data_IF_886836396058
#
_entry.id   IF_886836396058
#
_cell.length_a   1.000
_cell.length_b   1.000
_cell.length_c   1.000
_cell.angle_alpha   90.00
_cell.angle_beta   90.00
_cell.angle_gamma   90.00
#
_symmetry.space_group_name_H-M   'P 1'
#
loop_
_entity.id
_entity.type
_entity.pdbx_description
1 polymer ?
#
# COMPACT_ATOMS: atom_id res chain seq x y z
N UNK A 1 30.36 -30.53 29.17
CA UNK A 1 29.76 -29.25 29.26
C UNK A 1 28.81 -29.23 27.96
N UNK A 2 29.87 -29.74 26.71
CA UNK A 2 29.04 -29.36 25.39
C UNK A 2 27.80 -30.23 24.64
N UNK A 3 27.05 -31.16 25.64
CA UNK A 3 25.91 -31.34 25.13
C UNK A 3 24.69 -30.61 25.60
N UNK A 4 24.90 -29.44 25.96
CA UNK A 4 24.02 -28.82 26.69
C UNK A 4 23.45 -27.99 25.71
N UNK A 5 23.68 -27.83 24.48
CA UNK A 5 23.88 -26.23 23.62
C UNK A 5 23.07 -26.38 22.16
N UNK A 6 22.52 -27.81 22.39
CA UNK A 6 21.49 -28.36 20.67
C UNK A 6 20.05 -29.25 21.72
N UNK A 7 19.28 -28.14 20.79
CA UNK A 7 18.10 -28.54 21.12
C UNK A 7 17.49 -29.09 19.45
N UNK A 8 16.84 -30.57 20.35
CA UNK A 8 16.47 -31.14 18.69
C UNK A 8 15.34 -30.51 18.44
N UNK A 9 15.48 -29.95 17.03
CA UNK A 9 13.97 -29.50 16.43
C UNK A 9 12.79 -29.81 16.14
N UNK A 10 12.52 -31.48 17.20
CA UNK A 10 11.79 -31.78 17.12
C UNK A 10 10.45 -31.64 17.73
N UNK A 11 9.64 -30.67 17.17
CA UNK A 11 8.54 -29.63 17.75
C UNK A 11 7.09 -30.66 16.65
N UNK A 12 7.52 -30.10 15.71
CA UNK A 12 6.32 -29.79 14.75
C UNK A 12 6.76 -30.90 13.14
N UNK A 13 5.83 -32.40 13.21
CA UNK A 13 6.20 -32.78 11.86
C UNK A 13 5.10 -32.29 10.66
N UNK A 14 5.71 -31.32 9.46
CA UNK A 14 5.27 -31.20 8.48
C UNK A 14 5.50 -32.10 7.54
N UNK A 15 3.86 -32.34 7.35
CA UNK A 15 3.92 -33.06 5.83
C UNK A 15 4.37 -32.46 4.86
N UNK A 16 5.02 -33.71 3.83
CA UNK A 16 6.16 -33.31 2.58
C UNK A 16 5.38 -32.51 1.99
N UNK A 17 3.86 -32.50 1.42
CA UNK A 17 2.84 -31.51 0.43
C UNK A 17 2.90 -29.95 1.07
N UNK A 18 3.11 -29.74 2.14
CA UNK A 18 3.00 -28.88 3.06
C UNK A 18 4.29 -27.53 2.57
N UNK A 19 5.27 -28.67 2.71
CA UNK A 19 6.94 -28.12 2.01
C UNK A 19 6.88 -27.90 0.69
N UNK A 20 6.52 -29.07 -0.34
CA UNK A 20 6.03 -28.62 -1.76
C UNK A 20 5.04 -27.31 -2.00
N UNK A 21 4.43 -27.28 -1.19
CA UNK A 21 3.04 -26.06 -1.65
C UNK A 21 3.88 -24.82 -1.18
N UNK A 22 4.63 -24.32 -0.10
CA UNK A 22 5.15 -23.41 0.41
C UNK A 22 6.67 -22.77 -0.58
N UNK A 23 7.31 -24.17 -0.98
CA UNK A 23 8.19 -24.04 -2.33
C UNK A 23 8.29 -23.24 -3.36
N UNK A 24 6.78 -23.97 -4.15
CA UNK A 24 6.21 -23.40 -5.01
C UNK A 24 5.82 -21.83 -4.54
N UNK A 25 5.41 -21.71 -3.41
CA UNK A 25 4.60 -20.41 -3.52
C UNK A 25 5.85 -19.15 -3.20
N UNK A 26 7.19 -19.73 -2.35
CA UNK A 26 8.02 -18.78 -2.41
C UNK A 26 8.77 -18.45 -3.53
N UNK A 27 8.96 -19.48 -4.57
CA UNK A 27 9.23 -19.44 -5.75
C UNK A 27 8.35 -18.56 -6.95
N UNK A 28 6.97 -18.29 -6.69
CA UNK A 28 6.51 -17.17 -7.20
C UNK A 28 6.58 -16.01 -6.69
N UNK A 29 6.46 -16.09 -5.56
CA UNK A 29 6.87 -14.33 -4.84
C UNK A 29 8.45 -14.22 -5.13
N UNK A 30 9.60 -14.51 -5.35
CA UNK A 30 10.76 -14.11 -5.85
C UNK A 30 10.65 -14.10 -7.15
N UNK A 31 10.32 -15.09 -8.11
CA UNK A 31 10.00 -14.61 -9.30
C UNK A 31 9.26 -13.21 -10.24
N UNK A 32 8.16 -12.96 -9.44
CA UNK A 32 7.45 -12.05 -9.92
C UNK A 32 7.86 -10.37 -8.71
N UNK A 33 8.55 -10.94 -7.88
CA UNK A 33 9.79 -9.44 -7.85
C UNK A 33 10.55 -9.09 -8.64
N UNK A 34 11.14 -10.51 -8.89
CA UNK A 34 11.99 -9.77 -9.99
C UNK A 34 11.89 -9.34 -11.08
N UNK A 35 10.89 -10.05 -11.61
CA UNK A 35 9.94 -9.16 -12.82
C UNK A 35 9.31 -7.89 -12.38
N UNK A 36 8.82 -7.35 -11.16
CA UNK A 36 8.32 -6.18 -10.80
C UNK A 36 9.59 -4.98 -10.59
N UNK A 37 10.19 -5.68 -10.14
CA UNK A 37 11.91 -4.78 -10.12
C UNK A 37 12.70 -4.70 -11.61
N UNK A 38 12.76 -5.25 -12.44
CA UNK A 38 12.89 -5.81 -13.53
C UNK A 38 12.48 -4.44 -14.65
N UNK A 39 10.87 -4.51 -14.12
CA UNK A 39 10.22 -3.66 -14.67
C UNK A 39 9.88 -2.01 -14.14
N UNK A 40 10.89 -1.66 -13.40
CA UNK A 40 11.17 -0.74 -12.44
C UNK A 40 10.75 0.66 -13.18
N UNK A 41 10.46 1.55 -13.28
CA UNK A 41 10.11 3.05 -13.75
C UNK A 41 10.69 3.90 -13.14
N UNK A 42 11.38 5.00 -13.43
CA UNK A 42 11.95 5.96 -12.48
C UNK A 42 10.70 6.99 -12.24
N UNK A 43 10.10 7.10 -13.23
CA UNK A 43 8.58 7.88 -13.38
C UNK A 43 7.54 7.66 -12.22
N UNK A 44 8.02 5.87 -11.67
CA UNK A 44 7.37 5.74 -10.56
C UNK A 44 7.97 5.43 -9.23
N UNK A 45 8.85 6.75 -9.00
CA UNK A 45 9.56 7.40 -7.72
C UNK A 45 8.74 6.39 -6.82
N UNK A 46 6.93 6.70 -6.60
CA UNK A 46 6.32 6.52 -4.97
C UNK A 46 6.31 4.54 -5.05
N UNK A 47 6.36 4.24 -5.67
CA UNK A 47 6.86 2.45 -5.81
C UNK A 47 7.78 1.66 -5.33
N UNK A 48 9.42 2.75 -5.04
CA UNK A 48 10.30 2.29 -4.14
C UNK A 48 10.21 1.53 -3.16
N UNK A 49 9.12 2.46 -2.53
CA UNK A 49 8.65 1.94 -0.93
C UNK A 49 7.94 0.13 -0.94
N UNK A 50 6.72 0.15 -1.99
CA UNK A 50 6.61 -1.07 -2.25
C UNK A 50 7.92 -2.23 -2.77
N UNK A 51 8.27 -1.84 -3.59
CA UNK A 51 9.69 -2.73 -3.94
C UNK A 51 10.56 -3.43 -3.10
N UNK A 52 10.97 -2.18 -2.10
CA UNK A 52 11.46 -2.43 -0.91
C UNK A 52 10.69 -3.81 -0.20
N UNK A 53 9.29 -3.54 0.21
CA UNK A 53 8.52 -4.07 0.88
C UNK A 53 8.55 -5.88 0.19
N UNK A 54 8.71 -5.89 -1.33
CA UNK A 54 8.42 -7.20 -2.23
C UNK A 54 9.61 -7.96 -1.74
N UNK A 55 11.25 -6.85 -1.85
CA UNK A 55 12.50 -7.59 -1.54
C UNK A 55 12.64 -8.42 -0.03
N UNK A 56 12.03 -7.32 1.10
CA UNK A 56 11.74 -8.14 1.85
C UNK A 56 10.74 -9.34 2.43
N UNK A 57 9.74 -9.28 1.23
CA UNK A 57 8.84 -10.32 1.61
C UNK A 57 9.41 -11.64 0.63
N UNK A 58 10.33 -11.37 -0.14
CA UNK A 58 10.70 -12.84 -1.12
C UNK A 58 11.80 -12.96 0.08
N UNK A 59 12.82 -12.04 0.97
CA UNK A 59 13.68 -12.71 1.72
C UNK A 59 13.17 -13.69 2.70
N UNK A 60 12.49 -12.82 3.65
CA UNK A 60 11.29 -13.92 4.57
C UNK A 60 10.60 -14.60 4.11
N UNK A 61 10.16 -15.04 2.64
CA UNK A 61 9.34 -16.18 2.30
C UNK A 61 10.55 -17.29 2.27
N UNK A 62 11.93 -17.08 1.62
CA UNK A 62 13.14 -17.89 1.46
C UNK A 62 14.06 -18.19 3.08
N UNK A 63 13.62 -17.00 3.54
CA UNK A 63 14.04 -17.92 5.09
C UNK A 63 13.13 -18.62 5.65
N UNK A 64 11.97 -18.08 5.86
CA UNK A 64 10.52 -18.93 5.81
C UNK A 64 10.81 -20.43 5.77
N UNK A 65 10.89 -20.95 4.35
CA UNK A 65 11.16 -22.02 3.76
C UNK A 65 12.01 -22.64 4.08
N UNK A 66 13.60 -22.29 4.37
CA UNK A 66 14.91 -22.94 5.18
C UNK A 66 14.34 -23.42 6.40
N UNK A 67 13.79 -22.80 7.20
CA UNK A 67 13.53 -22.69 8.56
C UNK A 67 12.33 -24.27 8.41
N UNK A 68 11.56 -23.83 7.59
CA UNK A 68 11.02 -25.38 7.72
C UNK A 68 11.24 -26.53 6.99
N UNK A 69 12.48 -27.00 6.42
CA UNK A 69 13.25 -27.71 5.73
C UNK A 69 13.87 -27.77 7.12
N UNK A 70 14.79 -27.15 7.55
CA UNK A 70 15.77 -27.59 8.84
C UNK A 70 14.70 -28.29 9.95
N UNK A 71 13.41 -27.84 10.30
CA UNK A 71 12.07 -28.57 10.90
C UNK A 71 11.96 -29.65 10.28
N UNK A 72 11.98 -29.72 9.27
CA UNK A 72 11.18 -31.53 8.51
C UNK A 72 11.80 -32.06 9.12
N UNK A 73 13.57 -31.84 8.56
CA UNK A 73 14.29 -32.52 8.50
C UNK A 73 15.06 -33.12 10.11
N UNK A 74 14.55 -32.75 10.94
CA UNK A 74 14.70 -32.40 12.55
C UNK A 74 16.30 -32.20 12.32
N UNK A 75 17.18 -31.56 11.97
CA UNK A 75 18.18 -31.17 12.03
C UNK A 75 18.67 -30.32 13.62
N UNK A 76 19.63 -30.78 13.82
CA UNK A 76 20.07 -30.56 15.64
C UNK A 76 20.61 -28.98 15.66
N UNK A 77 20.28 -27.50 16.35
CA UNK A 77 20.09 -26.67 16.21
C UNK A 77 20.50 -26.26 17.07
N UNK A 78 21.56 -25.19 17.52
CA UNK A 78 22.09 -24.20 18.77
C UNK A 78 21.16 -23.77 18.85
N UNK A 79 21.01 -23.45 20.69
CA UNK A 79 20.13 -22.50 21.51
C UNK A 79 20.06 -20.87 21.26
N UNK A 80 21.13 -20.63 20.01
CA UNK A 80 20.52 -19.59 19.71
C UNK A 80 19.98 -19.47 18.09
N UNK A 81 19.09 -20.44 18.08
CA UNK A 81 18.43 -20.73 16.78
C UNK A 81 16.61 -19.76 17.06
N UNK A 82 16.63 -19.74 18.91
CA UNK A 82 15.48 -18.91 18.90
C UNK A 82 15.86 -17.38 18.25
N UNK A 83 16.87 -16.41 18.33
CA UNK A 83 17.35 -15.53 18.14
C UNK A 83 16.75 -15.34 16.27
N UNK A 84 17.06 -16.52 15.59
CA UNK A 84 16.78 -16.48 14.19
C UNK A 84 15.32 -16.35 13.78
N UNK A 85 14.20 -17.00 15.24
CA UNK A 85 12.50 -16.35 14.60
C UNK A 85 12.48 -15.03 14.91
N UNK A 86 13.06 -14.52 16.19
CA UNK A 86 12.78 -13.14 16.37
C UNK A 86 13.46 -12.37 14.83
N UNK A 87 14.29 -12.82 14.55
CA UNK A 87 14.71 -11.90 12.83
C UNK A 87 13.79 -11.86 11.95
N UNK A 88 13.50 -13.31 11.67
CA UNK A 88 12.17 -13.18 10.36
C UNK A 88 11.38 -12.50 10.93
N UNK A 89 10.76 -12.52 11.92
CA UNK A 89 9.42 -12.10 12.24
C UNK A 89 9.78 -9.89 12.06
N UNK A 90 10.87 -9.69 12.06
CA UNK A 90 11.23 -8.56 12.07
C UNK A 90 10.95 -8.18 10.57
N UNK A 91 11.91 -9.34 9.75
CA UNK A 91 11.91 -8.71 8.60
C UNK A 91 10.67 -9.10 7.67
N UNK A 92 9.32 -10.11 8.20
CA UNK A 92 8.51 -10.47 8.47
C UNK A 92 7.22 -8.71 8.22
N UNK A 93 7.56 -8.32 9.86
CA UNK A 93 6.52 -6.96 9.72
C UNK A 93 6.73 -5.77 9.37
N UNK A 94 8.38 -5.92 8.94
CA UNK A 94 8.85 -4.48 8.11
C UNK A 94 8.33 -4.61 6.67
N UNK A 95 8.23 -5.69 6.06
CA UNK A 95 8.21 -6.13 4.89
C UNK A 95 6.81 -5.94 4.88
N UNK A 96 5.50 -6.40 5.32
CA UNK A 96 4.30 -5.96 5.96
C UNK A 96 4.02 -4.82 5.33
N UNK A 97 4.66 -3.88 6.36
CA UNK A 97 4.17 -2.58 6.45
C UNK A 97 4.69 -1.80 5.32
N UNK A 98 6.20 -2.43 4.84
CA UNK A 98 6.19 -1.65 3.50
C UNK A 98 5.60 -2.03 2.08
N UNK A 99 5.09 -3.40 2.37
CA UNK A 99 4.00 -3.93 1.07
C UNK A 99 3.32 -3.28 1.48
N UNK A 100 2.43 -2.62 2.23
CA UNK A 100 1.10 -2.10 2.68
C UNK A 100 1.16 -0.73 2.20
N UNK A 101 1.93 0.27 2.82
CA UNK A 101 2.43 1.59 2.64
C UNK A 101 2.64 1.86 1.36
N UNK A 102 3.34 1.09 0.63
CA UNK A 102 3.90 1.11 -0.87
C UNK A 102 2.49 0.74 -1.37
N UNK A 103 1.71 -0.10 -1.46
CA UNK A 103 0.41 -0.39 -1.86
C UNK A 103 -0.46 0.97 -2.25
N UNK A 104 -0.17 1.65 -0.90
CA UNK A 104 -1.08 2.97 -0.77
C UNK A 104 -0.97 4.21 -1.49
N UNK A 105 0.40 4.21 -1.88
CA UNK A 105 1.14 5.30 -2.68
C UNK A 105 1.50 5.10 -3.97
N UNK A 106 1.41 4.14 -4.50
CA UNK A 106 0.59 3.43 -5.96
C UNK A 106 -0.56 3.46 -5.83
N UNK A 107 -1.36 3.50 -5.13
CA UNK A 107 -2.84 3.64 -5.47
C UNK A 107 -3.36 5.01 -5.26
N UNK A 108 -3.27 5.79 -4.27
CA UNK A 108 -3.53 7.73 -4.41
C UNK A 108 -2.39 7.57 -5.82
N UNK A 109 -1.44 7.69 -6.26
CA UNK A 109 -1.24 7.88 -7.69
C UNK A 109 -1.99 7.80 -8.90
N UNK A 110 -3.11 6.29 -8.41
CA UNK A 110 -3.81 5.88 -9.74
C UNK A 110 -5.03 7.03 -9.37
N UNK A 111 -5.35 7.87 -8.12
CA UNK A 111 -7.01 8.52 -8.31
C UNK A 111 -6.57 9.76 -7.93
N UNK A 112 -5.15 10.23 -7.50
CA UNK A 112 -4.97 11.60 -6.85
C UNK A 112 -3.49 12.28 -8.81
N UNK A 113 -3.88 12.58 -9.15
CA UNK A 113 -2.85 13.39 -10.57
C UNK A 113 -1.54 14.34 -10.27
N UNK A 114 -2.41 15.37 -8.97
CA UNK A 114 -1.02 15.98 -8.56
C UNK A 114 -1.08 15.84 -6.63
N UNK A 115 -0.33 15.33 -6.26
CA UNK A 115 -0.26 14.69 -4.97
C UNK A 115 0.31 15.97 -4.18
N UNK A 116 -0.51 17.08 -3.87
CA UNK A 116 0.05 17.75 -2.92
C UNK A 116 -0.63 17.68 -1.09
N UNK A 117 -1.82 17.24 -0.69
CA UNK A 117 -1.87 16.98 0.28
C UNK A 117 -2.32 15.95 1.09
N UNK A 118 -2.18 14.45 -0.17
CA UNK A 118 -1.91 13.24 0.49
C UNK A 118 -0.87 13.06 1.63
N UNK A 119 -0.31 13.44 1.43
CA UNK A 119 0.94 12.85 2.21
C UNK A 119 0.32 13.24 3.53
N UNK A 120 0.04 14.08 4.18
CA UNK A 120 -0.95 14.17 5.49
C UNK A 120 -1.64 13.04 5.97
N UNK A 121 -2.63 12.85 5.00
CA UNK A 121 -3.53 11.64 5.17
C UNK A 121 -3.30 10.60 5.27
N UNK A 122 -2.05 10.28 4.25
CA UNK A 122 -1.43 8.83 4.45
C UNK A 122 -1.16 8.63 5.61
N UNK A 123 0.01 9.51 6.23
CA UNK A 123 0.66 9.45 7.38
C UNK A 123 -0.24 9.19 8.95
N UNK A 124 -1.52 9.16 8.91
CA UNK A 124 -2.72 9.07 9.52
C UNK A 124 -2.57 7.67 9.41
N UNK A 125 -2.73 7.23 9.05
CA UNK A 125 -3.13 5.96 8.20
C UNK A 125 -2.04 5.06 8.94
N UNK A 126 -0.68 5.44 8.36
CA UNK A 126 0.66 4.49 8.58
C UNK A 126 1.45 4.80 9.60
N UNK A 127 1.44 6.41 10.40
CA UNK A 127 1.70 5.98 11.70
C UNK A 127 1.66 5.30 12.68
N UNK A 128 0.60 5.09 12.93
CA UNK A 128 0.19 4.46 13.80
C UNK A 128 0.28 2.76 13.44
N UNK A 129 0.14 2.03 11.60
CA UNK A 129 0.95 1.22 11.75
C UNK A 129 2.46 0.65 12.05
N UNK A 130 2.81 1.92 11.77
CA UNK A 130 4.54 1.98 12.02
C UNK A 130 4.79 1.78 13.81
N UNK A 131 3.62 2.51 14.38
CA UNK A 131 4.05 2.26 15.79
C UNK A 131 3.94 1.09 16.26
N UNK A 132 2.32 0.32 16.65
CA UNK A 132 2.30 -1.14 16.28
C UNK A 132 3.29 -1.80 15.93
N UNK A 133 3.84 -1.77 14.67
CA UNK A 133 4.93 -2.90 14.36
C UNK A 133 5.98 -2.76 14.83
N UNK A 134 7.06 -1.44 14.95
CA UNK A 134 8.15 -1.55 16.08
C UNK A 134 7.75 -1.83 17.11
N UNK A 135 6.83 -1.71 18.07
CA UNK A 135 6.68 -1.97 19.31
C UNK A 135 6.35 -3.11 19.62
N UNK A 136 5.51 -4.26 18.49
CA UNK A 136 5.51 -5.75 18.75
C UNK A 136 7.24 -6.58 18.52
N UNK A 137 7.98 -6.11 17.70
CA UNK A 137 9.54 -6.11 17.62
C UNK A 137 10.11 -6.04 18.72
N UNK A 138 9.73 -5.32 19.43
CA UNK A 138 10.28 -4.39 20.55
C UNK A 138 9.69 -5.84 21.54
N UNK A 139 8.75 -6.05 21.78
CA UNK A 139 8.18 -7.51 22.03
C UNK A 139 8.68 -8.50 22.11
N UNK A 140 9.02 -8.77 20.84
CA UNK A 140 9.81 -9.94 20.54
C UNK A 140 10.95 -10.10 21.11
N UNK A 141 11.58 -9.07 20.72
CA UNK A 141 13.05 -8.98 21.31
C UNK A 141 12.76 -9.33 22.78
N UNK A 142 12.53 -8.64 23.80
CA UNK A 142 11.82 -8.81 24.87
C UNK A 142 11.48 -10.45 25.28
N UNK A 143 10.90 -10.88 24.81
CA UNK A 143 10.90 -11.68 24.93
C UNK A 143 11.26 -13.08 24.87
N UNK A 144 12.24 -13.14 23.75
CA UNK A 144 13.44 -13.93 23.28
C UNK A 144 14.50 -13.75 24.32
N UNK A 145 14.41 -12.63 24.66
CA UNK A 145 15.71 -12.42 25.68
C UNK A 145 15.49 -12.41 27.17
N UNK A 146 13.91 -12.50 27.72
CA UNK A 146 13.64 -13.01 28.54
C UNK A 146 13.71 -14.95 28.86
N UNK A 147 13.54 -15.20 27.55
CA UNK A 147 13.68 -16.67 27.56
C UNK A 147 14.76 -17.07 27.87
N UNK A 148 16.17 -16.26 26.88
CA UNK A 148 17.78 -16.31 27.43
C UNK A 148 18.07 -16.00 29.03
N UNK A 149 17.17 -15.39 29.20
CA UNK A 149 18.12 -14.85 30.60
C UNK A 149 17.13 -15.90 31.42
N UNK A 150 16.55 -16.56 31.34
CA UNK A 150 16.12 -17.88 32.24
C UNK A 150 14.84 -16.82 33.31
N UNK A 151 14.22 -15.31 33.08
CA UNK A 151 13.25 -14.71 33.75
C UNK A 151 12.27 -15.53 34.36
N UNK A 152 11.87 -14.95 35.37
CA UNK A 152 10.82 -15.54 35.68
C UNK A 152 9.23 -16.07 34.91
N UNK A 153 8.65 -17.21 35.04
CA UNK A 153 7.79 -17.48 34.23
C UNK A 153 6.83 -16.76 34.05
N UNK A 154 5.79 -15.88 35.40
CA UNK A 154 4.93 -14.76 35.45
C UNK A 154 5.61 -13.36 34.58
N UNK A 155 6.78 -13.06 34.83
CA UNK A 155 7.11 -12.13 33.48
C UNK A 155 7.15 -12.44 32.15
N UNK A 156 8.03 -13.61 31.89
CA UNK A 156 7.83 -14.20 30.37
C UNK A 156 5.96 -14.37 30.12
N UNK A 157 5.37 -14.47 31.18
CA UNK A 157 3.56 -14.65 30.51
C UNK A 157 3.28 -13.56 30.36
N UNK A 158 3.28 -12.05 31.37
CA UNK A 158 2.87 -10.99 31.45
C UNK A 158 3.25 -10.38 30.00
N UNK A 159 4.69 -10.74 29.01
CA UNK A 159 5.37 -10.30 28.26
C UNK A 159 4.72 -10.72 27.10
N UNK A 160 4.40 -11.93 26.79
CA UNK A 160 3.79 -13.00 25.84
C UNK A 160 2.12 -12.58 25.40
N UNK A 161 1.41 -12.15 27.32
CA UNK A 161 -0.20 -11.49 26.96
C UNK A 161 0.22 -10.13 26.15
N UNK A 162 0.88 -9.43 26.28
CA UNK A 162 1.48 -7.93 25.87
C UNK A 162 1.58 -8.35 24.28
N UNK A 163 2.57 -8.74 23.88
CA UNK A 163 2.71 -9.26 22.64
C UNK A 163 1.77 -9.76 21.61
N UNK A 164 0.79 -10.64 22.05
CA UNK A 164 -0.15 -11.02 21.44
C UNK A 164 -1.37 -9.75 21.14
N UNK A 165 -1.36 -9.52 22.34
CA UNK A 165 -2.21 -8.15 22.38
C UNK A 165 -1.79 -7.22 21.10
N UNK A 166 -0.73 -6.71 20.78
CA UNK A 166 -0.08 -5.90 19.82
C UNK A 166 0.08 -7.11 18.66
N UNK A 167 -0.16 -8.20 18.59
CA UNK A 167 0.00 -8.93 17.31
C UNK A 167 -1.66 -8.79 16.58
N UNK A 168 -2.56 -8.72 17.58
CA UNK A 168 -4.00 -8.63 17.43
C UNK A 168 -4.07 -7.34 16.90
N UNK A 169 -3.83 -6.53 17.44
CA UNK A 169 -3.80 -4.94 17.03
C UNK A 169 -3.48 -4.42 16.03
N UNK A 170 -2.39 -5.12 15.93
CA UNK A 170 -1.31 -4.64 14.41
C UNK A 170 -2.26 -5.08 13.43
N UNK A 171 -2.58 -6.74 13.41
CA UNK A 171 -3.34 -7.49 12.32
C UNK A 171 -4.47 -7.13 11.88
N UNK A 172 -5.20 -6.06 12.88
CA UNK A 172 -6.65 -5.62 12.94
C UNK A 172 -6.29 -4.24 11.98
N UNK A 173 -5.40 -3.47 12.55
CA UNK A 173 -5.37 -2.31 11.23
C UNK A 173 -4.44 -2.71 10.24
N UNK A 174 -3.87 -3.26 9.93
CA UNK A 174 -3.36 -4.23 8.28
C UNK A 174 -4.91 -4.21 7.90
N UNK A 175 -5.72 -5.08 8.62
CA UNK A 175 -7.05 -5.38 7.71
C UNK A 175 -7.67 -4.17 7.71
N UNK A 176 -8.11 -3.29 8.25
CA UNK A 176 -8.68 -1.65 7.95
C UNK A 176 -8.02 -1.09 6.38
N UNK A 177 -6.92 -0.99 6.74
CA UNK A 177 -6.05 -0.28 5.98
C UNK A 177 -5.85 -0.79 4.48
N UNK A 178 -5.78 -2.46 4.81
CA UNK A 178 -6.10 -3.03 3.11
C UNK A 178 -7.37 -3.41 2.98
N UNK A 179 -8.76 -3.57 3.37
CA UNK A 179 -9.48 -2.87 2.96
C UNK A 179 -10.24 -1.64 2.31
N UNK A 180 -9.43 -0.26 3.22
CA UNK A 180 -9.41 0.76 2.65
C UNK A 180 -8.77 0.98 1.20
N UNK A 181 -7.69 0.41 1.05
CA UNK A 181 -6.71 0.11 -0.05
C UNK A 181 -8.36 -0.52 -1.08
N UNK A 182 -8.31 -1.87 -0.93
CA UNK A 182 -9.03 -2.21 -1.70
C UNK A 182 -10.68 -1.45 -1.93
N UNK A 183 -11.52 -0.83 -1.77
CA UNK A 183 -12.42 0.14 -1.70
C UNK A 183 -12.28 0.69 -2.61
N UNK A 184 -10.86 2.14 -2.47
CA UNK A 184 -10.41 2.78 -2.90
C UNK A 184 -10.03 2.25 -4.33
N UNK A 185 -9.47 0.55 -4.69
CA UNK A 185 -9.01 0.25 -6.09
C UNK A 185 -10.53 0.02 -6.95
N UNK A 186 -11.64 -0.89 -5.89
CA UNK A 186 -12.72 -1.29 -6.75
C UNK A 186 -13.85 0.03 -7.15
N UNK A 187 -13.28 1.17 -6.89
CA UNK A 187 -14.02 2.13 -7.44
C UNK A 187 -13.71 2.57 -8.75
N UNK A 188 -12.65 2.11 -9.74
CA UNK A 188 -12.02 2.30 -10.32
C UNK A 188 -12.08 0.63 -11.23
N UNK A 189 -12.71 -0.15 -11.45
CA UNK A 189 -12.87 -1.22 -12.38
C UNK A 189 -13.01 -1.18 -13.34
N UNK A 190 -13.88 -0.22 -13.72
CA UNK A 190 -14.39 0.30 -15.02
C UNK A 190 -13.34 0.70 -16.22
N UNK A 191 -12.23 1.10 -16.21
CA UNK A 191 -11.33 1.58 -16.83
C UNK A 191 -10.31 1.40 -17.43
N UNK A 192 -9.69 0.58 -16.69
CA UNK A 192 -8.18 0.35 -17.24
C UNK A 192 -7.66 -1.31 -16.90
N UNK A 193 -7.03 -2.12 -17.71
CA UNK A 193 -6.73 -3.54 -17.54
C UNK A 193 -5.17 -3.27 -15.99
N UNK A 194 -4.86 -1.97 -16.45
CA UNK A 194 -3.78 -1.83 -15.48
C UNK A 194 -4.60 -1.77 -13.94
N UNK A 195 -5.37 -0.71 -13.75
CA UNK A 195 -6.25 -0.52 -12.42
C UNK A 195 -6.76 -2.06 -12.49
N UNK A 196 -7.57 -2.65 -12.77
CA UNK A 196 -7.78 -4.89 -12.68
C UNK A 196 -6.46 -5.05 -11.65
N UNK A 197 -5.70 -5.11 -12.19
CA UNK A 197 -4.45 -5.88 -11.52
C UNK A 197 -4.23 -5.18 -10.10
N UNK A 198 -4.61 -3.47 -10.16
CA UNK A 198 -4.20 -3.30 -9.05
C UNK A 198 -5.23 -3.40 -8.10
N UNK A 199 -6.09 -3.65 -8.69
CA UNK A 199 -7.62 -4.03 -7.88
C UNK A 199 -7.53 -5.43 -7.28
N UNK A 200 -7.21 -5.95 -8.19
CA UNK A 200 -6.92 -8.09 -7.48
C UNK A 200 -5.88 -7.95 -6.66
N UNK A 201 -4.96 -7.21 -6.45
CA UNK A 201 -3.61 -6.85 -5.63
C UNK A 201 -4.22 -6.37 -4.53
N UNK A 202 -5.01 -5.25 -4.66
CA UNK A 202 -5.34 -5.06 -2.82
C UNK A 202 -6.56 -6.08 -2.31
N UNK A 203 -6.79 -7.10 -3.39
CA UNK A 203 -7.98 -8.07 -2.86
C UNK A 203 -6.97 -9.23 -2.52
N UNK A 204 -6.20 -9.46 -2.64
CA UNK A 204 -5.04 -10.62 -2.19
C UNK A 204 -4.40 -10.21 -1.17
N UNK A 205 -3.94 -8.68 -0.60
CA UNK A 205 -3.92 -8.05 0.69
C UNK A 205 -5.18 -8.05 1.56
N UNK A 206 -5.87 -8.13 0.89
CA UNK A 206 -7.06 -8.02 2.17
C UNK A 206 -7.57 -9.16 2.42
N UNK A 207 -7.46 -9.84 1.59
CA UNK A 207 -7.78 -11.87 1.95
C UNK A 207 -6.27 -12.21 2.95
N UNK A 208 -5.68 -11.94 2.59
CA UNK A 208 -3.74 -12.24 3.16
C UNK A 208 -4.41 -11.85 5.04
N UNK A 209 -4.48 -10.32 5.06
CA UNK A 209 -5.02 -9.49 6.13
C UNK A 209 -5.96 -9.98 6.94
N UNK A 210 -7.38 -10.52 6.52
CA UNK A 210 -8.61 -11.06 6.89
C UNK A 210 -7.94 -12.62 7.40
N UNK A 211 -7.61 -13.45 6.91
CA UNK A 211 -6.89 -14.52 7.37
C UNK A 211 -5.74 -14.53 8.33
N UNK A 212 -4.86 -13.65 8.69
CA UNK A 212 -3.62 -13.45 9.62
C UNK A 212 -4.63 -12.59 11.04
N UNK A 213 -5.78 -11.99 10.61
CA UNK A 213 -6.55 -11.68 11.83
C UNK A 213 -7.26 -12.68 12.39
N UNK A 214 -7.87 -13.69 11.64
CA UNK A 214 -8.75 -15.09 11.96
C UNK A 214 -7.69 -15.63 12.38
N UNK A 215 -6.38 -16.12 11.93
CA UNK A 215 -5.90 -17.23 12.51
C UNK A 215 -5.42 -16.26 14.19
N UNK A 216 -4.52 -15.56 14.40
CA UNK A 216 -4.13 -14.24 15.09
C UNK A 216 -5.21 -14.51 16.56
N UNK A 217 -6.10 -14.43 15.93
CA UNK A 217 -7.86 -14.31 16.92
C UNK A 217 -7.81 -15.98 17.61
N UNK A 218 -7.77 -16.80 16.98
CA UNK A 218 -7.76 -18.30 17.40
C UNK A 218 -6.14 -18.86 18.06
N UNK A 219 -5.33 -17.92 17.73
CA UNK A 219 -4.25 -18.53 18.42
C UNK A 219 -4.09 -18.41 20.10
N UNK A 220 -4.54 -17.39 20.41
CA UNK A 220 -4.97 -16.52 21.65
C UNK A 220 -6.17 -17.08 22.21
N UNK A 221 -7.25 -17.93 22.00
CA UNK A 221 -8.77 -18.38 22.35
C UNK A 221 -8.29 -20.26 22.57
N UNK A 222 -7.48 -20.91 21.50
CA UNK A 222 -7.56 -22.00 21.39
C UNK A 222 -6.05 -22.91 21.06
N UNK A 223 -5.49 -22.66 22.27
CA UNK A 223 -3.91 -23.29 22.11
C UNK A 223 -3.72 -24.74 21.63
N UNK A 224 -4.44 -25.40 21.73
CA UNK A 224 -4.50 -26.89 21.65
C UNK A 224 -4.52 -27.55 20.35
N UNK A 225 -4.73 -26.65 19.33
CA UNK A 225 -4.80 -26.61 18.04
C UNK A 225 -3.41 -25.71 17.43
N UNK A 226 -2.57 -25.60 17.57
CA UNK A 226 -1.50 -24.22 17.42
C UNK A 226 -0.13 -24.69 16.38
N UNK A 227 -0.84 -26.48 16.22
CA UNK A 227 0.06 -27.09 15.25
C UNK A 227 -0.02 -26.10 13.68
N UNK A 228 -1.86 -26.82 13.72
CA UNK A 228 -2.59 -27.25 12.34
C UNK A 228 -2.68 -25.40 12.41
N UNK A 229 -2.83 -24.23 13.11
CA UNK A 229 -3.10 -23.21 13.60
C UNK A 229 -1.82 -22.40 12.55
N UNK A 230 -0.79 -22.64 13.28
CA UNK A 230 0.44 -22.31 12.52
C UNK A 230 0.87 -22.59 10.90
N UNK A 231 0.38 -23.58 11.02
CA UNK A 231 0.43 -24.41 9.41
C UNK A 231 -0.36 -23.82 8.65
N UNK A 232 -1.69 -23.17 8.45
CA UNK A 232 -2.77 -22.46 7.94
C UNK A 232 -2.13 -21.18 8.26
N UNK A 233 -1.23 -20.97 8.90
CA UNK A 233 -1.31 -19.28 8.72
C UNK A 233 0.34 -19.25 7.51
N UNK A 234 0.90 -20.20 7.69
CA UNK A 234 1.88 -20.41 6.63
C UNK A 234 1.20 -20.15 5.48
N UNK A 235 0.35 -21.44 4.98
CA UNK A 235 -0.05 -21.73 3.60
C UNK A 235 -1.15 -20.23 2.87
N UNK A 236 -1.92 -19.68 4.01
CA UNK A 236 -2.92 -18.85 3.94
C UNK A 236 -1.88 -17.25 3.62
N UNK A 237 -0.55 -17.46 4.16
CA UNK A 237 0.43 -15.82 3.97
C UNK A 237 0.89 -16.66 2.65
N UNK A 238 1.19 -17.10 2.52
CA UNK A 238 2.35 -17.35 1.08
C UNK A 238 0.86 -17.54 0.06
N UNK A 239 -0.17 -18.01 -0.03
CA UNK A 239 -0.43 -18.22 -0.65
C UNK A 239 -1.34 -16.44 -1.71
N UNK A 240 -1.53 -16.19 -0.79
CA UNK A 240 -2.07 -14.54 -0.70
C UNK A 240 -0.81 -13.53 -1.22
N UNK A 241 0.10 -13.94 -0.62
CA UNK A 241 1.81 -12.50 -1.11
C UNK A 241 1.83 -12.97 -2.32
N UNK A 242 2.25 -14.72 -2.68
CA UNK A 242 2.31 -14.89 -4.23
C UNK A 242 1.37 -14.11 -4.95
N UNK A 243 0.26 -14.27 -4.78
CA UNK A 243 -1.44 -13.53 -5.48
C UNK A 243 -1.01 -12.05 -5.68
N UNK A 244 -0.86 -11.75 -4.29
CA UNK A 244 -0.18 -10.03 -4.57
C UNK A 244 0.87 -10.06 -5.43
N UNK A 245 1.95 -10.48 -5.27
CA UNK A 245 3.05 -10.15 -5.95
C UNK A 245 3.06 -10.38 -7.63
N UNK A 246 2.55 -10.73 -8.14
CA UNK A 246 1.66 -11.57 -9.45
C UNK A 246 1.00 -10.43 -10.00
N UNK A 247 0.21 -10.43 -9.25
CA UNK A 247 -0.98 -8.95 -9.77
C UNK A 247 -0.27 -7.57 -9.25
N UNK A 248 0.34 -7.36 -8.43
CA UNK A 248 1.74 -6.11 -8.72
C UNK A 248 2.51 -5.85 -9.68
N UNK A 249 3.19 -6.63 -9.77
CA UNK A 249 4.08 -6.83 -10.74
C UNK A 249 3.52 -6.71 -12.28
N UNK A 250 2.33 -6.84 -12.47
CA UNK A 250 1.37 -6.04 -13.51
C UNK A 250 0.79 -4.88 -13.62
N UNK A 251 0.68 -4.77 -12.48
CA UNK A 251 -0.09 -3.28 -12.14
C UNK A 251 0.70 -2.53 -12.31
N UNK A 252 2.03 -2.24 -12.44
CA UNK A 252 2.95 -1.03 -12.43
C UNK A 252 3.27 -0.76 -14.28
N UNK A 253 3.21 0.32 -14.87
CA UNK A 253 3.64 -0.09 -16.18
C UNK A 253 5.10 -0.01 -16.64
N UNK A 254 5.26 -0.76 -17.66
CA UNK A 254 6.76 -0.65 -17.88
C UNK A 254 7.03 0.70 -18.26
N UNK A 255 8.64 0.64 -18.07
CA UNK A 255 9.30 2.28 -18.44
C UNK A 255 9.20 2.73 -20.22
N UNK A 256 8.83 1.72 -21.15
CA UNK A 256 8.99 2.37 -22.10
C UNK A 256 7.33 2.67 -22.51
N UNK A 257 6.69 1.79 -21.48
CA UNK A 257 5.08 2.47 -21.86
C UNK A 257 4.99 4.01 -21.46
N UNK A 258 4.45 5.20 -22.31
CA UNK A 258 3.84 6.19 -21.59
C UNK A 258 3.12 5.84 -20.52
N UNK A 259 3.44 7.15 -19.65
CA UNK A 259 2.41 6.53 -18.51
C UNK A 259 1.04 7.19 -18.66
N UNK A 260 0.14 5.91 -18.26
CA UNK A 260 -1.21 6.18 -19.22
C UNK A 260 -1.73 7.31 -17.55
N UNK A 261 -1.29 7.78 -16.94
CA UNK A 261 -2.17 8.44 -16.10
C UNK A 261 -1.39 9.99 -16.22
N UNK A 262 -0.16 10.27 -16.98
CA UNK A 262 0.39 11.25 -17.34
C UNK A 262 0.46 11.71 -18.24
N UNK A 263 -0.44 10.94 -19.55
CA UNK A 263 -0.61 11.07 -20.96
C UNK A 263 -2.27 11.76 -20.97
N UNK A 264 -3.13 10.82 -19.46
CA UNK A 264 -4.39 11.54 -19.75
C UNK A 264 -4.61 12.61 -18.51
N UNK A 265 -3.26 13.37 -17.90
CA UNK A 265 -3.23 14.50 -17.34
C UNK A 265 -2.50 15.44 -18.14
N UNK A 266 -2.10 15.49 -18.98
CA UNK A 266 -1.39 15.82 -20.27
C UNK A 266 -2.59 16.52 -21.28
N UNK A 267 -3.21 15.46 -21.57
CA UNK A 267 -4.43 15.76 -22.37
C UNK A 267 -5.84 16.48 -21.35
N UNK A 268 -5.84 16.43 -20.14
CA UNK A 268 -6.51 17.08 -19.40
C UNK A 268 -6.26 18.23 -19.10
N UNK A 269 -4.61 18.63 -18.86
CA UNK A 269 -4.12 19.91 -18.81
C UNK A 269 -4.08 20.82 -20.51
N UNK A 270 -4.19 20.20 -21.81
CA UNK A 270 -4.03 20.58 -22.86
C UNK A 270 -5.41 21.25 -23.18
N UNK A 271 -6.30 19.97 -22.92
CA UNK A 271 -8.39 20.56 -22.72
C UNK A 271 -7.79 21.74 -22.31
N UNK A 272 -7.75 22.05 -21.43
CA UNK A 272 -8.39 22.82 -20.41
C UNK A 272 -7.53 24.12 -20.57
N UNK A 273 -5.96 24.34 -20.87
CA UNK A 273 -5.47 25.22 -21.53
C UNK A 273 -5.64 26.31 -22.58
N UNK A 274 -6.67 25.06 -23.61
CA UNK A 274 -7.07 25.66 -24.64
C UNK A 274 -8.56 25.86 -24.65
N UNK A 275 -9.02 25.40 -24.12
CA UNK A 275 -10.44 26.01 -23.29
C UNK A 275 -10.05 27.32 -22.90
N UNK A 276 -9.35 27.85 -21.72
CA UNK A 276 -9.06 28.92 -20.87
C UNK A 276 -8.84 30.25 -22.60
N UNK A 277 -7.51 29.56 -22.82
CA UNK A 277 -7.04 29.68 -24.51
C UNK A 277 -7.93 30.90 -25.09
N UNK A 278 -9.12 29.93 -25.31
CA UNK A 278 -10.53 30.13 -26.40
C UNK A 278 -11.01 31.29 -25.68
N UNK A 279 -11.62 31.02 -23.92
CA UNK A 279 -12.31 31.99 -23.76
C UNK A 279 -12.19 33.42 -23.34
N UNK A 280 -10.90 33.41 -22.89
CA UNK A 280 -9.87 34.82 -22.82
C UNK A 280 -9.89 35.79 -24.20
N UNK A 281 -9.78 34.49 -25.09
CA UNK A 281 -9.88 35.49 -26.72
C UNK A 281 -11.48 35.86 -27.10
N UNK A 282 -12.72 35.25 -26.41
CA UNK A 282 -14.16 35.43 -26.84
C UNK A 282 -14.31 36.46 -26.01
N UNK A 283 -13.47 36.46 -24.60
CA UNK A 283 -14.27 38.00 -23.65
C UNK A 283 -13.22 39.24 -24.21
N UNK A 284 -12.16 38.88 -24.38
CA UNK A 284 -11.58 39.82 -24.62
C UNK A 284 -11.82 40.45 -26.44
N UNK A 285 -13.00 40.14 -26.81
CA UNK A 285 -13.21 40.55 -28.41
C UNK A 285 -11.61 40.11 -29.37
N UNK A 286 -10.65 38.98 -28.94
CA UNK A 286 -9.70 38.89 -29.63
C UNK A 286 -8.53 39.96 -29.66
N UNK A 287 -8.53 40.81 -28.47
CA UNK A 287 -7.79 41.90 -27.67
C UNK A 287 -8.35 43.32 -28.15
N UNK A 288 -9.42 43.23 -28.23
CA UNK A 288 -10.28 44.54 -28.35
C UNK A 288 -10.47 45.07 -27.14
N UNK A 289 -10.78 44.04 -26.12
CA UNK A 289 -11.13 44.61 -24.63
C UNK A 289 -10.04 44.88 -23.95
N UNK A 290 -9.88 45.22 -22.47
CA UNK A 290 -8.76 44.78 -21.30
C UNK A 290 -9.25 43.14 -20.82
N UNK A 291 -8.63 42.70 -20.01
CA UNK A 291 -8.01 41.54 -19.61
C UNK A 291 -9.43 41.35 -18.75
N UNK A 292 -9.76 40.06 -19.47
CA UNK A 292 -10.62 38.70 -19.11
C UNK A 292 -10.82 38.59 -17.51
N UNK A 293 -12.51 38.79 -17.02
CA UNK A 293 -12.01 38.23 -15.35
C UNK A 293 -12.01 36.69 -15.00
N UNK A 294 -11.10 36.61 -14.47
CA UNK A 294 -10.39 34.90 -14.37
C UNK A 294 -11.40 34.09 -13.68
N UNK A 295 -12.63 34.36 -12.92
CA UNK A 295 -13.46 33.82 -12.24
C UNK A 295 -14.66 33.00 -13.38
N UNK A 296 -14.93 34.17 -14.47
CA UNK A 296 -15.22 33.91 -15.37
C UNK A 296 -14.57 32.74 -16.76
N UNK A 297 -13.81 32.78 -16.72
CA UNK A 297 -12.41 32.33 -17.97
C UNK A 297 -12.45 30.99 -17.16
N UNK A 298 -12.27 30.72 -15.82
CA UNK A 298 -12.03 29.46 -15.36
C UNK A 298 -13.62 28.59 -14.73
N UNK A 299 -14.72 29.13 -15.39
CA UNK A 299 -16.04 28.54 -15.70
C UNK A 299 -15.79 27.17 -15.84
N UNK A 300 -16.14 26.26 -15.12
CA UNK A 300 -16.13 24.78 -15.36
C UNK A 300 -17.41 24.09 -16.11
N UNK A 301 -16.91 23.83 -17.12
CA UNK A 301 -18.23 23.28 -17.92
C UNK A 301 -18.69 22.05 -17.30
N UNK A 302 -20.39 21.90 -17.12
CA UNK A 302 -20.85 20.79 -16.96
C UNK A 302 -20.74 19.80 -16.82
N UNK A 303 -20.36 19.67 -18.86
CA UNK A 303 -20.07 18.52 -19.41
C UNK A 303 -18.49 17.86 -19.31
N UNK A 304 -17.37 18.69 -18.53
CA UNK A 304 -16.19 18.46 -18.31
C UNK A 304 -15.92 17.25 -17.93
N UNK A 305 -15.16 16.50 -18.34
CA UNK A 305 -14.68 15.14 -17.30
C UNK A 305 -13.66 15.41 -16.59
N UNK A 306 -14.23 14.20 -15.35
CA UNK A 306 -13.29 14.64 -13.87
C UNK A 306 -11.78 14.95 -13.99
N UNK A 307 -10.81 14.65 -14.50
CA UNK A 307 -9.77 14.67 -14.88
C UNK A 307 -9.45 16.92 -15.68
N UNK A 308 -10.07 17.13 -15.99
CA UNK A 308 -10.30 18.06 -16.48
C UNK A 308 -10.75 19.27 -15.09
N UNK A 309 -12.49 18.68 -14.35
CA UNK A 309 -12.77 19.75 -13.70
C UNK A 309 -11.73 19.41 -12.19
N UNK A 310 -11.26 18.60 -12.03
CA UNK A 310 -9.61 18.68 -11.03
C UNK A 310 -8.82 19.99 -11.20
N UNK A 311 -8.35 20.09 -12.58
CA UNK A 311 -7.60 20.75 -13.49
C UNK A 311 -7.90 22.36 -12.77
N UNK A 312 -9.32 22.60 -13.71
CA UNK A 312 -10.22 24.02 -13.20
C UNK A 312 -10.03 24.47 -11.74
N UNK A 313 -10.31 23.29 -10.70
CA UNK A 313 -10.45 24.37 -9.48
C UNK A 313 -9.46 23.89 -8.90
N UNK A 314 -8.15 22.95 -9.50
CA UNK A 314 -6.94 23.84 -9.47
C UNK A 314 -5.88 25.28 -9.76
N UNK A 315 -6.82 25.57 -10.69
CA UNK A 315 -6.47 26.82 -11.40
C UNK A 315 -7.42 27.90 -10.67
N UNK A 316 -8.38 27.25 -10.55
CA UNK A 316 -9.10 28.72 -9.61
C UNK A 316 -8.78 28.89 -8.07
N UNK A 317 -8.33 27.72 -7.45
CA UNK A 317 -7.84 27.74 -5.99
C UNK A 317 -6.48 28.57 -6.14
N UNK A 318 -5.32 28.30 -7.10
CA UNK A 318 -3.96 29.21 -7.48
C UNK A 318 -4.29 30.41 -7.95
N UNK A 319 -5.09 31.02 -8.93
CA UNK A 319 -5.73 32.40 -8.89
C UNK A 319 -6.79 33.11 -8.62
N UNK A 320 -7.14 32.45 -7.22
CA UNK A 320 -8.21 33.19 -6.26
C UNK A 320 -8.29 34.75 -6.01
N UNK A 321 -7.06 34.88 -5.71
CA UNK A 321 -6.60 36.24 -5.67
C UNK A 321 -6.34 37.03 -7.08
N UNK A 322 -6.07 36.75 -7.89
CA UNK A 322 -5.82 37.36 -9.38
C UNK A 322 -6.64 38.50 -9.35
N UNK A 323 -6.50 39.33 -9.99
CA UNK A 323 -7.15 40.47 -10.18
C UNK A 323 -6.29 41.39 -11.73
N UNK A 324 -7.17 41.70 -12.40
CA UNK A 324 -6.94 42.37 -13.72
C UNK A 324 -6.53 43.64 -13.13
N UNK A 325 -4.94 44.14 -13.68
CA UNK A 325 -4.62 45.47 -13.37
C UNK A 325 -5.47 46.46 -13.80
N UNK A 326 -6.11 46.12 -15.56
CA UNK A 326 -6.79 47.14 -15.85
C UNK A 326 -8.24 46.24 -16.52
N UNK A 327 -9.19 47.18 -15.66
CA UNK A 327 -10.80 46.82 -15.66
C UNK A 327 -11.15 47.34 -16.78
N UNK A 328 -11.80 46.59 -17.99
CA UNK A 328 -12.90 47.38 -19.27
C UNK A 328 -13.98 47.87 -18.23
N UNK A 329 -13.84 48.53 -18.22
CA UNK A 329 -15.85 49.39 -18.33
C UNK A 329 -16.46 49.49 -19.21
N UNK A 330 -16.73 48.64 -19.64
CA UNK A 330 -17.33 48.18 -21.21
C UNK A 330 -18.87 49.09 -21.15
N UNK A 331 -19.36 50.08 -21.57
CA UNK A 331 -20.60 50.90 -21.24
C UNK A 331 -21.67 50.23 -20.23
N UNK A 332 -21.12 51.38 -19.39
CA UNK A 332 -22.03 51.90 -18.37
C UNK A 332 -23.75 52.50 -18.96
N UNK A 333 -23.75 52.39 -19.95
CA UNK A 333 -24.98 53.14 -20.45
C UNK A 333 -25.73 52.57 -21.77
N UNK A 334 -26.61 51.31 -21.32
CA UNK A 334 -27.37 50.56 -22.23
C UNK A 334 -28.66 50.29 -21.49
N UNK A 335 -29.23 50.75 -21.27
CA UNK A 335 -31.16 50.54 -20.28
C UNK A 335 -31.41 49.34 -20.86
N UNK A 336 -31.41 48.06 -19.08
CA UNK A 336 -32.51 47.22 -19.32
C UNK A 336 -33.56 48.15 -19.39
N UNK A 337 -34.17 48.53 -19.91
CA UNK A 337 -35.44 48.98 -20.46
C UNK A 337 -36.55 47.74 -19.81
N UNK A 338 -37.08 47.31 -18.86
CA UNK A 338 -37.84 46.82 -18.52
C UNK A 338 -39.03 46.91 -19.54
N UNK A 339 -39.29 46.32 -20.24
CA UNK A 339 -40.70 45.66 -21.05
C UNK A 339 -40.95 44.38 -20.33
N UNK A 340 -42.68 44.40 -19.48
CA UNK A 340 -42.95 43.88 -19.02
C UNK A 340 -44.17 43.73 -20.59
N UNK A 341 -43.77 42.09 -20.80
CA UNK A 341 -45.42 41.70 -21.60
C UNK A 341 -44.84 40.47 -21.61
#
# INVERSE_FOLDING_TARGET
>A
MEKLNTIPTKAFGFGLGFLVFDSLAMVCIVLFTGIALFRYSKIWARARTLYFGLVLLSLWSVLNWIDMVIRHTNAEVTYAYILTDCFFSIIRVVSDIFTLWGTLHVMIRYNVLRGRDVHLRLWILGGPLWFLGIYHVCLRFALAISWLSFADIETINKIAKAKNAFEIAFTALEFVISLFALLTSGASFLYDDVRNYMSFACLALWLRSFCELVITGELDRNPTRLNLTLRTRNVTYHLFSAAFAIFISYAIPKPSKRDPLLNQENFAITRVRDHVKKRISDDTKQGQNTAANIATVLYTPERAEPAMKTEYEFLRHKYKDWTPIYKWHGESNGQYGSSKL
#
